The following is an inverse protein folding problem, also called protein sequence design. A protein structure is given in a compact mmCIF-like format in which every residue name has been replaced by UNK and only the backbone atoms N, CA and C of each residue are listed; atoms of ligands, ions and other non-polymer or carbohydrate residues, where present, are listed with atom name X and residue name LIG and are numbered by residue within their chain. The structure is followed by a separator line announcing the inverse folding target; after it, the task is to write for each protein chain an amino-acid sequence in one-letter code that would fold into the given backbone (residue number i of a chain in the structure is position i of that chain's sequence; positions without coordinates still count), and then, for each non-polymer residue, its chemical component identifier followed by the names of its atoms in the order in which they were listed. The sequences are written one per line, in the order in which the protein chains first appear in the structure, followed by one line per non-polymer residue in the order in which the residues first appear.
data_IF_513826864860
#
_entry.id   IF_513826864860
#
_cell.length_a   1.000
_cell.length_b   1.000
_cell.length_c   1.000
_cell.angle_alpha   90.00
_cell.angle_beta   90.00
_cell.angle_gamma   90.00
#
_symmetry.space_group_name_H-M   'P 1'
#
loop_
_entity.id
_entity.type
_entity.pdbx_description
1 polymer ?
#
# COMPACT_ATOMS: atom_id res chain seq x y z
N UNK A 1 -37.17 1.66 4.27
CA UNK A 1 -37.13 1.39 2.75
C UNK A 1 -35.59 2.59 2.96
N UNK A 2 -34.66 1.38 2.96
CA UNK A 2 -33.07 2.44 3.27
C UNK A 2 -33.03 2.68 1.19
N UNK A 3 -32.74 4.26 1.24
CA UNK A 3 -32.28 4.56 0.32
C UNK A 3 -30.94 4.17 -0.32
N UNK A 4 -31.10 3.06 -1.14
CA UNK A 4 -30.13 2.83 -2.22
C UNK A 4 -28.94 3.65 -2.39
N UNK A 5 -28.09 3.95 -1.46
CA UNK A 5 -27.08 5.10 -2.06
C UNK A 5 -26.44 4.47 -3.69
N UNK A 6 -27.36 5.48 -4.84
CA UNK A 6 -27.30 5.12 -6.45
C UNK A 6 -25.52 5.68 -6.40
N UNK A 7 -25.01 4.42 -6.54
CA UNK A 7 -23.42 4.54 -6.52
C UNK A 7 -23.16 4.98 -8.14
N UNK A 8 -22.66 6.08 -8.09
CA UNK A 8 -22.20 6.73 -9.55
C UNK A 8 -21.00 5.69 -9.86
N UNK A 9 -21.49 4.61 -10.62
CA UNK A 9 -20.39 4.10 -11.07
C UNK A 9 -19.04 4.60 -12.30
N UNK A 10 -19.71 6.02 -12.86
CA UNK A 10 -18.61 6.68 -13.00
C UNK A 10 -17.03 7.37 -12.17
N UNK A 11 -17.33 6.59 -10.83
CA UNK A 11 -16.32 6.95 -9.85
C UNK A 11 -15.52 5.70 -9.64
N UNK A 12 -16.42 4.49 -9.40
CA UNK A 12 -15.62 2.93 -9.24
C UNK A 12 -14.99 2.53 -10.49
N UNK A 13 -13.77 2.75 -10.06
CA UNK A 13 -13.09 2.21 -11.10
C UNK A 13 -12.77 0.54 -10.81
N UNK A 14 -12.78 -0.06 -11.74
CA UNK A 14 -12.59 -1.75 -11.45
C UNK A 14 -11.24 -2.06 -10.53
N UNK A 15 -11.25 -2.73 -9.99
CA UNK A 15 -10.50 -3.36 -9.10
C UNK A 15 -8.96 -3.36 -10.04
N UNK A 16 -8.79 -4.17 -10.81
CA UNK A 16 -8.04 -4.11 -12.09
C UNK A 16 -7.69 -3.27 -12.20
N UNK A 17 -8.26 -2.00 -12.98
CA UNK A 17 -7.60 -0.76 -13.15
C UNK A 17 -7.06 -0.09 -12.21
N UNK A 18 -7.63 0.08 -11.01
CA UNK A 18 -7.38 0.68 -9.42
C UNK A 18 -5.68 0.12 -9.61
N UNK A 19 -5.43 -1.36 -9.19
CA UNK A 19 -4.26 -2.01 -9.04
C UNK A 19 -3.42 -1.54 -9.99
N UNK A 20 -3.50 -1.62 -11.44
CA UNK A 20 -2.58 -1.29 -12.51
C UNK A 20 -2.52 -0.27 -11.95
N UNK A 21 -3.30 1.19 -11.57
CA UNK A 21 -2.76 2.82 -11.57
C UNK A 21 -1.70 2.81 -10.58
N UNK A 22 -2.12 1.64 -9.27
CA UNK A 22 -1.26 2.08 -8.00
C UNK A 22 -0.11 1.57 -8.58
N UNK A 23 0.06 0.32 -9.25
CA UNK A 23 1.56 0.05 -9.89
C UNK A 23 1.94 0.67 -10.03
N UNK A 24 1.55 1.37 -11.65
CA UNK A 24 1.97 2.50 -12.57
C UNK A 24 2.62 3.79 -11.79
N UNK A 25 1.98 3.88 -10.72
CA UNK A 25 2.39 4.99 -9.91
C UNK A 25 3.55 5.15 -9.20
N UNK A 26 3.99 3.50 -8.80
CA UNK A 26 5.52 3.40 -8.60
C UNK A 26 6.67 3.96 -9.21
N UNK A 27 6.20 3.33 -10.42
CA UNK A 27 7.41 3.76 -11.71
C UNK A 27 7.51 5.04 -12.17
N UNK A 28 6.14 5.58 -12.13
CA UNK A 28 6.03 7.04 -12.96
C UNK A 28 6.75 8.00 -11.69
N UNK A 29 6.45 7.73 -10.37
CA UNK A 29 7.35 8.52 -9.01
C UNK A 29 8.76 8.15 -9.31
N UNK A 30 9.47 7.34 -10.02
CA UNK A 30 10.89 6.66 -10.12
C UNK A 30 11.25 7.83 -11.16
N UNK A 31 10.67 7.73 -12.22
CA UNK A 31 11.09 8.64 -13.57
C UNK A 31 11.12 10.01 -13.26
N UNK A 32 9.62 10.57 -12.34
CA UNK A 32 9.93 11.89 -12.69
C UNK A 32 10.66 13.05 -11.61
N UNK A 33 11.21 12.15 -11.02
CA UNK A 33 12.50 13.61 -10.39
C UNK A 33 13.70 13.06 -9.89
N UNK A 34 14.17 13.67 -11.05
CA UNK A 34 16.07 13.39 -10.88
C UNK A 34 16.48 13.29 -9.49
N UNK A 35 15.87 14.42 -8.36
CA UNK A 35 16.28 14.30 -7.04
C UNK A 35 15.49 13.27 -6.03
N UNK A 36 14.63 12.59 -6.59
CA UNK A 36 13.70 11.84 -5.72
C UNK A 36 14.22 10.08 -6.49
N UNK A 37 15.15 10.11 -7.39
CA UNK A 37 15.64 8.48 -8.12
C UNK A 37 15.64 7.94 -6.81
N UNK A 38 16.06 7.89 -5.58
CA UNK A 38 16.60 7.20 -4.55
C UNK A 38 16.13 5.46 -4.89
N UNK A 39 15.28 5.20 -5.24
CA UNK A 39 14.72 4.10 -5.11
C UNK A 39 14.08 3.44 -6.25
N UNK A 40 14.41 3.47 -7.58
CA UNK A 40 13.79 2.70 -8.73
C UNK A 40 13.85 1.15 -8.20
N UNK A 41 12.38 0.76 -8.59
CA UNK A 41 11.86 -0.49 -8.45
C UNK A 41 13.04 -1.24 -9.00
N UNK A 42 13.17 -2.48 -8.57
CA UNK A 42 14.22 -4.19 -8.72
C UNK A 42 13.12 -4.88 -9.24
N UNK A 43 12.11 -4.65 -9.76
CA UNK A 43 11.19 -5.33 -10.48
C UNK A 43 10.62 -4.96 -11.73
N UNK A 44 10.16 -5.76 -12.56
CA UNK A 44 8.80 -5.30 -13.57
C UNK A 44 7.31 -4.92 -12.45
N UNK A 45 6.79 -4.14 -13.34
CA UNK A 45 5.05 -4.49 -12.96
C UNK A 45 4.64 -5.38 -13.00
N UNK A 46 4.64 -6.70 -14.24
CA UNK A 46 4.13 -7.89 -14.05
C UNK A 46 4.44 -8.93 -12.63
N UNK A 47 5.86 -8.71 -12.65
CA UNK A 47 6.36 -8.69 -10.92
C UNK A 47 5.81 -8.69 -9.76
N UNK A 48 5.35 -7.43 -9.99
CA UNK A 48 4.27 -6.86 -8.66
C UNK A 48 3.05 -7.32 -8.57
N UNK A 49 2.52 -7.83 -9.55
CA UNK A 49 0.78 -7.23 -9.91
C UNK A 49 0.86 -9.35 -10.15
N UNK A 50 1.85 -10.28 -9.78
CA UNK A 50 2.08 -11.64 -10.28
C UNK A 50 1.57 -12.01 -8.13
N UNK A 51 2.74 -11.63 -7.76
CA UNK A 51 3.14 -11.13 -6.02
C UNK A 51 1.60 -10.68 -5.52
N UNK A 52 1.19 -9.97 -5.95
CA UNK A 52 -0.17 -9.34 -5.71
C UNK A 52 -1.73 -10.47 -5.89
N UNK A 53 -1.19 -11.45 -6.64
CA UNK A 53 -2.00 -12.31 -7.10
C UNK A 53 -1.80 -13.70 -6.17
N UNK A 54 -0.72 -14.07 -5.97
CA UNK A 54 -0.43 -15.14 -4.82
C UNK A 54 -0.71 -14.49 -3.58
N UNK A 55 -0.43 -13.13 -2.89
CA UNK A 55 -1.53 -12.60 -2.01
C UNK A 55 -2.96 -13.18 -1.76
N UNK A 56 -3.31 -12.69 -2.57
CA UNK A 56 -4.66 -12.94 -2.86
C UNK A 56 -5.38 -14.37 -2.75
N UNK A 57 -4.53 -15.04 -3.46
CA UNK A 57 -4.78 -16.72 -3.71
C UNK A 57 -4.62 -16.69 -1.57
N UNK A 58 -4.01 -16.31 -1.31
CA UNK A 58 -3.24 -17.12 0.12
C UNK A 58 -4.16 -16.65 1.67
N UNK A 59 -4.13 -15.14 0.84
CA UNK A 59 -4.95 -14.30 2.15
C UNK A 59 -6.09 -13.05 1.49
N UNK A 60 -6.38 -13.56 0.67
CA UNK A 60 -7.89 -12.75 0.02
C UNK A 60 -7.44 -11.17 -0.31
N UNK A 61 -8.41 -10.98 -0.57
CA UNK A 61 -8.55 -9.01 -1.09
C UNK A 61 -8.27 -8.40 0.46
N UNK A 62 -7.52 -8.75 1.18
CA UNK A 62 -7.27 -7.99 2.80
C UNK A 62 -6.01 -7.09 3.04
N UNK A 63 -5.88 -6.15 3.70
CA UNK A 63 -4.85 -5.39 4.45
C UNK A 63 -3.76 -6.09 4.78
N UNK A 64 -2.77 -6.48 4.60
CA UNK A 64 -1.86 -7.12 5.29
C UNK A 64 -1.31 -6.77 6.80
N UNK A 65 -1.35 -5.53 6.96
CA UNK A 65 -1.50 -4.86 8.49
C UNK A 65 -2.32 -5.20 9.40
N UNK A 66 -3.40 -4.75 9.25
CA UNK A 66 -4.63 -4.38 9.63
C UNK A 66 -6.26 -6.15 9.68
N UNK A 67 -5.74 -6.16 8.16
CA UNK A 67 -6.16 -7.47 8.07
C UNK A 67 -8.17 -7.16 7.40
N UNK A 68 -7.80 -5.73 6.79
CA UNK A 68 -9.28 -5.50 6.46
C UNK A 68 -9.52 -5.55 5.69
N UNK A 69 -10.44 -5.55 4.69
CA UNK A 69 -11.05 -5.34 3.00
C UNK A 69 -10.60 -4.49 2.37
N UNK A 70 -9.80 -4.62 1.00
CA UNK A 70 -9.82 -3.34 0.69
C UNK A 70 -10.61 -3.08 -0.07
N UNK A 71 -10.55 -1.10 -0.49
CA UNK A 71 -11.92 -0.68 -1.78
C UNK A 71 -10.62 -0.46 -2.61
N UNK A 72 -11.91 0.31 -3.55
CA UNK A 72 -11.14 0.79 -4.92
C UNK A 72 -12.15 2.23 -5.06
N UNK A 73 -11.87 3.05 -4.30
CA UNK A 73 -12.92 4.15 -4.64
C UNK A 73 -11.88 5.33 -4.86
N UNK A 74 -12.42 5.74 -5.88
CA UNK A 74 -11.85 7.61 -6.50
C UNK A 74 -12.61 8.37 -6.33
N UNK A 75 -12.17 9.20 -5.07
CA UNK A 75 -12.46 10.55 -5.14
C UNK A 75 -13.28 11.10 -6.49
N UNK A 76 -14.21 11.69 -6.47
CA UNK A 76 -14.81 12.79 -7.29
C UNK A 76 -14.03 14.13 -7.19
N UNK A 77 -13.34 14.20 -8.93
CA UNK A 77 -12.41 15.48 -9.31
C UNK A 77 -11.16 14.95 -9.10
N UNK A 78 -10.96 13.88 -9.46
CA UNK A 78 -9.27 13.16 -9.33
C UNK A 78 -9.39 12.33 -10.61
N UNK A 79 -9.11 12.97 -11.58
CA UNK A 79 -8.85 12.76 -13.07
C UNK A 79 -7.17 12.55 -12.75
N UNK A 80 -7.39 10.96 -13.29
CA UNK A 80 -6.63 9.61 -13.16
C UNK A 80 -5.42 9.85 -12.54
N UNK A 81 -4.31 10.97 -12.84
CA UNK A 81 -2.98 11.24 -12.28
C UNK A 81 -2.53 11.86 -11.47
N UNK A 82 -3.39 12.89 -11.10
CA UNK A 82 -2.89 14.20 -9.88
C UNK A 82 -2.62 13.64 -8.54
N UNK A 83 -1.65 13.85 -7.69
CA UNK A 83 -1.52 13.72 -6.29
C UNK A 83 -3.00 14.15 -5.62
N UNK A 84 -3.36 12.68 -5.39
CA UNK A 84 -4.39 13.12 -4.39
C UNK A 84 -3.90 13.53 -2.90
N UNK A 85 -4.66 14.72 -2.74
CA UNK A 85 -3.85 15.30 -0.73
C UNK A 85 -4.28 14.35 -0.28
N UNK A 86 -3.23 13.68 0.36
CA UNK A 86 -3.14 12.72 1.90
C UNK A 86 -4.88 12.62 2.31
N UNK A 87 -5.51 13.99 2.40
CA UNK A 87 -6.78 14.64 3.45
C UNK A 87 -7.77 13.84 2.84
N UNK A 88 -7.92 13.33 1.15
CA UNK A 88 -8.82 13.05 0.30
C UNK A 88 -8.30 11.42 -0.03
N UNK A 89 -7.21 10.58 0.40
CA UNK A 89 -7.56 9.50 0.36
C UNK A 89 -8.47 9.04 1.06
N UNK A 90 -9.22 7.63 0.32
CA UNK A 90 -9.91 6.68 1.42
C UNK A 90 -9.27 5.85 1.94
N UNK A 91 -8.84 5.76 3.23
CA UNK A 91 -8.35 4.84 4.25
C UNK A 91 -7.74 3.46 4.00
N UNK A 92 -9.33 2.96 3.67
CA UNK A 92 -9.77 1.60 3.34
C UNK A 92 -8.41 1.14 1.86
N UNK A 93 -8.63 2.01 1.02
CA UNK A 93 -8.61 1.75 -0.91
C UNK A 93 -6.77 1.07 -0.62
N UNK A 94 -6.94 0.30 -1.63
CA UNK A 94 -5.44 -0.87 -1.48
C UNK A 94 -4.06 0.09 -2.27
N UNK A 95 -3.07 -0.03 -2.00
CA UNK A 95 -1.71 0.30 -1.77
C UNK A 95 -1.09 -0.49 -1.10
N UNK A 96 0.21 -0.16 -2.05
CA UNK A 96 1.28 -0.83 -2.03
C UNK A 96 2.44 0.13 -0.94
N UNK A 97 3.06 -1.06 -0.01
CA UNK A 97 3.99 0.11 0.67
C UNK A 97 5.42 -1.23 0.96
N UNK A 98 6.48 -0.48 1.21
CA UNK A 98 7.83 -0.88 1.09
C UNK A 98 8.01 -1.29 2.72
N UNK A 99 8.06 -2.83 2.63
CA UNK A 99 8.18 -3.45 4.56
C UNK A 99 9.33 -2.23 4.81
N UNK A 100 10.56 -2.48 4.46
CA UNK A 100 11.58 -1.64 4.74
C UNK A 100 11.46 -0.10 3.74
N UNK A 101 11.31 0.58 4.36
CA UNK A 101 11.38 2.00 3.12
C UNK A 101 12.83 2.77 3.26
N UNK A 102 13.80 1.66 3.75
CA UNK A 102 15.43 2.48 3.32
C UNK A 102 15.56 1.35 1.85
N UNK A 103 14.86 0.69 1.25
CA UNK A 103 14.98 -0.42 0.38
C UNK A 103 14.23 0.15 -0.41
N UNK A 104 14.49 0.04 -2.15
CA UNK A 104 13.36 -0.13 -3.19
C UNK A 104 12.09 -1.11 -3.43
N UNK A 105 11.60 -0.94 -3.99
CA UNK A 105 10.63 -2.30 -4.17
C UNK A 105 11.38 -3.31 -4.93
N UNK A 106 11.20 -4.82 -4.28
CA UNK A 106 11.62 -5.73 -4.64
C UNK A 106 10.39 -7.31 -4.38
N UNK A 107 10.77 -8.07 -5.58
CA UNK A 107 9.74 -8.79 -5.42
C UNK A 107 11.05 -10.63 -5.10
N UNK A 108 10.06 -11.71 -4.98
CA UNK A 108 10.61 -12.96 -5.19
C UNK A 108 11.03 -12.86 -3.55
N UNK A 109 11.97 -13.95 -2.97
CA UNK A 109 12.01 -14.76 -2.12
C UNK A 109 12.71 -13.22 -0.98
N UNK A 110 12.74 -12.22 -0.99
CA UNK A 110 13.26 -10.81 -0.13
C UNK A 110 12.49 -10.07 -0.58
N UNK A 111 11.17 -10.30 -1.14
CA UNK A 111 10.18 -9.36 -1.34
C UNK A 111 10.04 -8.13 -0.19
N UNK A 112 10.20 -6.98 -0.73
CA UNK A 112 10.11 -6.04 0.03
C UNK A 112 8.76 -5.40 -0.13
N UNK A 113 7.87 -5.83 -0.62
CA UNK A 113 6.39 -5.37 -0.67
C UNK A 113 5.47 -5.91 0.12
N UNK A 114 4.63 -4.98 0.27
CA UNK A 114 3.32 -4.98 1.20
C UNK A 114 2.15 -4.75 0.90
N UNK A 115 1.31 -5.36 0.51
CA UNK A 115 -0.39 -5.43 0.00
C UNK A 115 -1.32 -5.19 1.17
N UNK A 116 -1.36 -3.49 1.26
CA UNK A 116 -2.10 -2.89 2.54
C UNK A 116 -2.92 -1.51 2.43
N UNK A 117 -3.74 -1.55 3.03
CA UNK A 117 -4.55 -0.26 2.96
C UNK A 117 -4.34 1.00 2.87
N UNK A 118 -4.41 2.05 2.17
CA UNK A 118 -4.08 3.63 2.26
C UNK A 118 -3.88 4.06 3.70
N UNK A 119 -4.55 4.03 4.56
CA UNK A 119 -4.35 4.41 5.76
C UNK A 119 -3.32 3.55 6.67
N UNK A 120 -3.24 2.41 6.57
CA UNK A 120 -1.60 1.51 7.22
C UNK A 120 -0.27 1.67 6.84
N UNK A 121 -0.14 2.22 5.13
CA UNK A 121 0.61 2.68 4.83
C UNK A 121 0.98 4.27 5.21
N UNK A 122 0.04 5.03 5.43
CA UNK A 122 0.02 6.39 5.61
C UNK A 122 0.72 6.17 7.19
N UNK A 123 0.29 5.71 8.15
CA UNK A 123 1.04 5.52 9.39
C UNK A 123 2.00 5.04 9.80
N UNK A 124 2.39 4.02 8.78
CA UNK A 124 3.60 3.62 8.08
C UNK A 124 4.89 4.24 8.32
N UNK A 125 4.49 4.83 7.59
CA UNK A 125 5.38 5.91 6.78
C UNK A 125 6.21 6.84 7.73
N UNK A 126 5.58 7.14 9.08
CA UNK A 126 6.07 7.71 9.76
C UNK A 126 6.97 7.32 10.67
N UNK A 127 7.13 5.79 11.19
CA UNK A 127 7.85 4.72 11.59
C UNK A 127 8.98 4.16 10.67
N UNK A 128 10.20 4.04 11.25
CA UNK A 128 11.44 3.12 10.78
C UNK A 128 11.02 2.04 10.95
N UNK A 129 11.60 0.97 10.66
CA UNK A 129 11.43 -0.53 10.93
C UNK A 129 12.21 -0.64 11.79
N UNK A 130 13.04 0.27 12.27
CA UNK A 130 14.36 -0.32 13.28
C UNK A 130 13.48 0.57 14.65
N UNK A 131 12.98 1.30 14.60
CA UNK A 131 12.22 1.92 15.51
C UNK A 131 11.17 1.03 16.08
N UNK A 132 10.45 0.52 15.09
CA UNK A 132 9.74 -0.67 15.19
C UNK A 132 10.29 -2.01 16.16
N UNK A 133 11.15 -2.02 15.97
CA UNK A 133 12.43 -3.15 16.29
C UNK A 133 12.66 -2.96 17.84
N UNK A 134 13.18 -1.60 17.61
CA UNK A 134 13.62 -1.43 19.39
C UNK A 134 12.26 -1.18 20.39
N UNK A 135 11.45 -0.67 19.64
CA UNK A 135 10.11 -0.82 20.54
C UNK A 135 9.19 -2.26 21.03
N UNK A 136 9.37 -2.92 20.19
CA UNK A 136 9.58 -4.48 20.09
C UNK A 136 10.35 -5.29 21.32
N UNK A 137 11.89 -4.91 21.15
CA UNK A 137 12.94 -5.82 22.29
C UNK A 137 12.54 -4.40 23.38
N UNK A 138 12.21 -3.63 23.46
CA UNK A 138 12.18 -2.66 24.84
C UNK A 138 10.25 -3.27 25.37
N UNK A 139 10.00 -3.88 24.99
CA UNK A 139 8.37 -4.08 24.95
C UNK A 139 8.85 -5.85 25.60
N UNK A 140 9.42 -6.36 25.17
CA UNK A 140 9.67 -7.62 25.52
C UNK A 140 10.82 -8.03 26.58
N UNK A 141 11.86 -6.99 26.70
CA UNK A 141 12.86 -7.19 27.96
C UNK A 141 11.76 -6.63 29.84
N UNK A 142 10.87 -5.81 29.57
CA UNK A 142 10.15 -5.54 30.22
C UNK A 142 8.92 -6.46 30.56
N UNK A 143 8.63 -7.40 29.88
CA UNK A 143 7.77 -8.47 30.28
C UNK A 143 8.57 -9.81 30.68
N UNK A 144 9.82 -10.04 30.04
CA UNK A 144 10.67 -11.25 30.40
C UNK A 144 11.26 -10.76 32.17
N UNK A 145 11.00 -9.77 32.50
CA UNK A 145 11.77 -9.03 33.81
C UNK A 145 10.31 -9.65 35.18
N UNK A 146 9.18 -9.90 34.64
CA UNK A 146 7.71 -9.84 35.02
C UNK A 146 7.88 -11.84 35.65
N UNK A 147 8.57 -12.24 35.38
CA UNK A 147 8.89 -13.44 35.42
C UNK A 147 9.59 -13.91 36.44
#
# INVERSE_FOLDING_TARGET
MEKLIEIDYKYITSERGFTIDIINGIFSRANKNNKRKKWPPNCTKQDIYDELMLHIQDHGRNCEYCKQPWTYIRNKGTRGNGPVKRSQQVDTNFSIDRLDATKTYETGRDSNLVFCCAGCNNRKNQVRLSDIINIVRVWMKRRCQDE
#
